data_IF_946050386923
#
_entry.id   IF_946050386923
#
_cell.length_a   1.000
_cell.length_b   1.000
_cell.length_c   1.000
_cell.angle_alpha   90.00
_cell.angle_beta   90.00
_cell.angle_gamma   90.00
#
_symmetry.space_group_name_H-M   'P 1'
#
loop_
_entity.id
_entity.type
_entity.pdbx_description
1 polymer ?
#
# COMPACT_ATOMS: atom_id res chain seq x y z
N UNK A 1 -5.98 -20.85 -4.10
CA UNK A 1 -5.12 -21.61 -3.72
C UNK A 1 -4.55 -21.72 -2.46
N UNK A 2 -5.32 -22.59 -1.67
CA UNK A 2 -4.63 -23.16 -0.10
C UNK A 2 -4.18 -24.08 0.09
N UNK A 3 -2.90 -24.07 -0.14
CA UNK A 3 -1.80 -25.19 0.07
C UNK A 3 -1.06 -24.74 1.38
N UNK A 4 -1.10 -24.63 2.18
CA UNK A 4 -1.05 -24.58 3.97
C UNK A 4 -1.83 -24.51 5.07
N UNK A 5 -2.14 -25.02 5.97
CA UNK A 5 -2.76 -25.10 7.40
C UNK A 5 -2.21 -23.82 8.01
N UNK A 6 -2.58 -22.55 7.30
CA UNK A 6 -2.33 -21.18 7.87
C UNK A 6 -3.78 -20.78 7.63
N UNK A 7 -3.96 -19.88 8.38
CA UNK A 7 -4.76 -18.84 7.97
C UNK A 7 -4.48 -17.73 7.06
N UNK A 8 -4.09 -17.71 5.96
CA UNK A 8 -3.43 -16.47 5.51
C UNK A 8 -4.53 -15.85 5.12
N UNK A 9 -4.26 -14.09 5.48
CA UNK A 9 -5.48 -13.22 4.96
C UNK A 9 -4.59 -12.27 4.22
N UNK A 10 -5.24 -12.24 2.94
CA UNK A 10 -4.39 -11.49 1.83
C UNK A 10 -5.17 -9.85 1.81
N UNK A 11 -4.42 -8.88 1.72
CA UNK A 11 -5.41 -7.58 1.64
C UNK A 11 -4.40 -6.65 0.13
N UNK A 12 -5.09 -6.27 -0.25
CA UNK A 12 -4.48 -5.43 -1.66
C UNK A 12 -5.28 -3.69 -1.65
N UNK A 13 -4.38 -2.70 -1.68
CA UNK A 13 -4.55 -1.46 -2.02
C UNK A 13 -4.07 -0.90 -3.13
N UNK A 14 -5.17 -0.73 -4.23
CA UNK A 14 -4.50 0.26 -5.34
C UNK A 14 -5.49 1.46 -5.77
N UNK A 15 -6.01 2.51 -6.11
CA UNK A 15 -6.54 3.19 -7.20
C UNK A 15 -6.84 3.02 -8.28
N UNK A 16 -6.24 2.49 -8.55
CA UNK A 16 -6.67 1.44 -10.37
C UNK A 16 -7.78 0.19 -9.94
N UNK A 17 -8.47 0.48 -10.01
CA UNK A 17 -9.79 -0.36 -9.71
C UNK A 17 -9.78 -1.39 -10.90
N UNK A 18 -9.73 -1.40 -12.56
CA UNK A 18 -10.19 -2.44 -13.24
C UNK A 18 -8.48 -3.48 -13.32
N UNK A 19 -8.88 -4.27 -13.45
CA UNK A 19 -7.94 -5.28 -13.66
C UNK A 19 -7.65 -5.80 -12.09
N UNK A 20 -6.71 -5.27 -11.70
CA UNK A 20 -6.34 -5.02 -10.04
C UNK A 20 -7.47 -5.71 -8.76
N UNK A 21 -8.79 -5.26 -8.98
CA UNK A 21 -9.56 -5.77 -8.49
C UNK A 21 -10.14 -7.20 -8.73
N UNK A 22 -10.09 -7.36 -9.75
CA UNK A 22 -10.28 -9.19 -10.24
C UNK A 22 -9.04 -9.88 -9.92
N UNK A 23 -7.43 -9.23 -9.74
CA UNK A 23 -6.48 -9.75 -9.60
C UNK A 23 -6.43 -10.47 -7.88
N UNK A 24 -6.98 -9.01 -6.96
CA UNK A 24 -6.86 -9.24 -5.50
C UNK A 24 -7.46 -10.38 -5.30
N UNK A 25 -8.84 -9.82 -5.50
CA UNK A 25 -10.18 -10.16 -4.64
C UNK A 25 -10.31 -12.17 -4.99
N UNK A 26 -9.45 -12.67 -5.73
CA UNK A 26 -9.31 -14.19 -5.92
C UNK A 26 -8.53 -14.30 -4.81
N UNK A 27 -7.72 -13.85 -4.30
CA UNK A 27 -6.93 -14.27 -3.21
C UNK A 27 -7.01 -13.50 -1.77
N UNK A 28 -8.04 -12.07 -1.41
CA UNK A 28 -7.67 -11.43 -0.80
C UNK A 28 -8.75 -10.49 -0.61
N UNK A 29 -8.71 -9.75 -0.19
CA UNK A 29 -10.05 -8.61 0.22
C UNK A 29 -8.89 -6.93 -0.55
N UNK A 30 -9.77 -6.33 -1.60
CA UNK A 30 -9.00 -5.07 -2.28
C UNK A 30 -9.78 -4.31 -1.95
N UNK A 31 -9.35 -2.83 -1.47
CA UNK A 31 -9.31 -1.81 -1.33
C UNK A 31 -9.30 -0.54 -2.49
N UNK A 32 -10.13 -0.09 -3.05
CA UNK A 32 -9.99 0.71 -4.24
C UNK A 32 -9.57 2.08 -3.80
N UNK A 33 -8.41 2.51 -2.90
CA UNK A 33 -7.39 3.59 -2.55
C UNK A 33 -6.28 3.73 -2.69
N UNK A 34 -5.19 4.88 -2.86
CA UNK A 34 -4.28 5.03 -2.61
C UNK A 34 -3.65 4.81 -1.07
N UNK A 35 -2.52 4.08 -0.83
CA UNK A 35 -2.02 4.35 0.53
C UNK A 35 -0.51 5.11 0.23
N UNK A 36 -0.74 6.36 1.16
CA UNK A 36 0.29 7.25 1.64
C UNK A 36 0.82 7.35 2.43
N UNK A 37 2.06 8.37 2.81
CA UNK A 37 2.67 8.87 4.14
C UNK A 37 1.38 9.96 4.61
N UNK A 38 0.67 10.27 4.07
CA UNK A 38 -0.24 11.21 4.69
C UNK A 38 -2.01 10.91 4.02
N UNK A 39 -2.31 11.18 4.80
CA UNK A 39 -3.97 11.33 4.58
C UNK A 39 -4.29 12.48 3.96
N UNK A 40 -5.61 12.69 2.69
CA UNK A 40 -5.29 13.75 2.03
C UNK A 40 -5.80 13.39 0.25
N UNK A 41 -5.60 14.85 -0.03
CA UNK A 41 -6.17 14.92 -1.48
C UNK A 41 -4.72 15.01 -2.05
N UNK A 42 -4.06 14.15 -2.64
CA UNK A 42 -3.23 14.60 -3.48
C UNK A 42 -2.82 13.42 -5.34
N UNK A 43 -2.26 14.35 -6.36
CA UNK A 43 -2.37 14.38 -7.56
C UNK A 43 -1.26 12.76 -7.51
N UNK A 44 -2.04 11.70 -7.98
CA UNK A 44 -1.16 10.49 -8.61
C UNK A 44 -1.18 10.61 -9.65
N UNK A 45 -0.03 10.28 -10.83
CA UNK A 45 -0.13 9.91 -12.32
C UNK A 45 -0.45 8.35 -12.32
N UNK A 46 -1.67 8.22 -12.94
CA UNK A 46 -2.02 6.86 -13.16
C UNK A 46 -2.21 6.89 -14.86
N UNK A 47 -1.70 5.27 -15.09
CA UNK A 47 -1.41 5.05 -16.67
C UNK A 47 -3.01 4.65 -16.77
N UNK A 48 -3.41 5.34 -17.91
CA UNK A 48 -5.00 5.31 -18.28
C UNK A 48 -4.89 5.28 -19.67
N UNK A 49 -5.35 3.94 -20.56
CA UNK A 49 -4.90 4.29 -21.91
C UNK A 49 -3.54 3.60 -22.71
N UNK A 50 -2.55 3.85 -21.33
CA UNK A 50 -1.12 3.72 -22.48
C UNK A 50 -0.53 5.53 -22.17
N UNK A 51 -1.34 5.91 -21.52
CA UNK A 51 -0.84 7.83 -21.05
C UNK A 51 -0.96 8.40 -19.24
N UNK A 52 0.14 8.39 -19.20
CA UNK A 52 -0.04 9.07 -17.95
C UNK A 52 -0.60 10.29 -17.60
N UNK A 53 -2.13 10.08 -16.67
CA UNK A 53 -2.88 11.29 -16.49
C UNK A 53 -2.55 11.26 -14.86
N UNK A 54 -2.96 12.62 -14.70
CA UNK A 54 -2.56 13.23 -13.29
C UNK A 54 -4.51 12.91 -12.64
N UNK A 55 -4.29 12.61 -11.86
CA UNK A 55 -5.84 12.19 -11.28
C UNK A 55 -5.64 12.68 -9.38
N UNK A 56 -6.28 13.40 -9.24
CA UNK A 56 -7.07 13.56 -7.94
C UNK A 56 -7.70 12.02 -7.10
N UNK A 57 -6.94 11.59 -6.27
CA UNK A 57 -6.53 10.47 -5.90
C UNK A 57 -6.70 10.58 -4.46
N UNK A 58 -7.77 9.73 -3.72
CA UNK A 58 -7.90 9.65 -2.41
C UNK A 58 -6.98 9.00 -1.67
N UNK A 59 -6.13 9.50 -0.62
CA UNK A 59 -5.01 8.99 -0.20
C UNK A 59 -5.23 8.53 1.20
N UNK A 60 -4.86 7.60 2.32
CA UNK A 60 -5.45 7.18 3.41
C UNK A 60 -3.87 6.84 3.73
N UNK A 61 -3.43 7.44 4.97
CA UNK A 61 -2.45 7.01 5.70
C UNK A 61 -1.82 5.70 6.15
N UNK A 62 -0.84 4.99 5.75
CA UNK A 62 -0.52 3.82 6.02
C UNK A 62 -0.55 3.29 7.26
N UNK A 63 -0.84 3.80 8.23
CA UNK A 63 -0.72 3.51 10.00
C UNK A 63 -2.04 3.35 9.51
N UNK A 64 -3.10 4.36 9.55
CA UNK A 64 -5.12 4.29 10.07
C UNK A 64 -5.05 3.05 8.52
N UNK A 65 -4.70 3.08 7.95
CA UNK A 65 -4.94 1.80 6.98
C UNK A 65 -5.15 0.64 7.73
N UNK A 66 -3.44 0.05 8.31
CA UNK A 66 -3.28 -1.24 8.74
C UNK A 66 -3.78 -1.23 10.09
N UNK A 67 -3.97 -0.45 10.66
CA UNK A 67 -4.67 -0.42 12.62
C UNK A 67 -6.24 0.14 12.32
N UNK A 68 -6.29 0.74 11.97
CA UNK A 68 -7.90 1.13 11.73
C UNK A 68 -9.06 0.54 10.76
N UNK A 69 -8.35 0.15 10.00
CA UNK A 69 -9.00 0.01 8.52
C UNK A 69 -9.07 -2.20 8.82
N UNK A 70 -8.08 -2.37 8.67
CA UNK A 70 -7.42 -3.71 8.76
C UNK A 70 -7.96 -3.97 9.81
N UNK A 71 -7.25 -3.52 11.28
CA UNK A 71 -7.34 -4.05 12.24
C UNK A 71 -6.34 -4.84 13.02
N UNK A 72 -5.14 -4.37 11.95
CA UNK A 72 -3.58 -5.46 11.82
C UNK A 72 -2.71 -4.46 12.66
N UNK A 73 -2.21 -5.17 13.67
CA UNK A 73 -0.55 -4.59 14.33
C UNK A 73 0.35 -5.46 13.69
N UNK A 74 0.51 -6.57 13.52
CA UNK A 74 1.26 -7.82 12.68
C UNK A 74 1.08 -7.64 11.48
N UNK A 75 2.34 -7.56 10.46
CA UNK A 75 2.35 -7.56 9.25
C UNK A 75 3.25 -9.01 9.01
N UNK A 76 2.88 -9.91 8.11
CA UNK A 76 3.66 -11.03 8.05
C UNK A 76 4.76 -10.87 6.66
N UNK A 77 4.03 -10.15 5.54
CA UNK A 77 4.92 -9.62 4.11
C UNK A 77 4.13 -8.47 3.48
N UNK A 78 5.06 -7.25 3.86
CA UNK A 78 4.71 -5.92 3.23
C UNK A 78 5.07 -5.78 1.55
N UNK A 79 4.01 -5.47 0.84
CA UNK A 79 4.54 -5.87 -0.90
C UNK A 79 4.37 -4.13 -1.04
N UNK A 80 4.81 -3.47 -1.27
CA UNK A 80 5.12 -2.13 -2.19
C UNK A 80 5.69 -1.23 -3.14
N UNK A 81 4.72 -1.02 -4.29
CA UNK A 81 5.39 -0.38 -5.28
C UNK A 81 5.37 1.06 -4.83
N UNK A 82 6.54 1.32 -5.22
CA UNK A 82 6.45 3.08 -4.77
C UNK A 82 7.11 4.05 -5.60
N UNK A 83 6.48 5.04 -6.34
CA UNK A 83 6.83 5.75 -7.36
C UNK A 83 7.19 7.27 -6.58
N UNK A 84 8.52 7.79 -6.95
CA UNK A 84 8.93 9.26 -6.32
C UNK A 84 7.73 10.31 -5.31
N UNK A 85 6.44 10.32 -5.45
CA UNK A 85 5.75 10.80 -4.44
C UNK A 85 5.68 10.35 -2.95
N UNK A 86 5.83 8.74 -2.94
CA UNK A 86 5.48 7.55 -2.21
C UNK A 86 6.70 7.64 -1.46
N UNK A 87 8.22 8.46 -1.64
CA UNK A 87 9.24 7.76 -0.75
C UNK A 87 9.32 8.22 0.71
N UNK A 88 8.29 9.67 0.50
CA UNK A 88 8.20 10.27 2.19
C UNK A 88 7.43 9.17 3.03
N UNK A 89 6.73 8.14 2.43
CA UNK A 89 6.66 6.94 3.11
C UNK A 89 7.72 5.79 3.89
N UNK A 90 9.06 6.30 3.62
CA UNK A 90 9.84 5.26 3.99
C UNK A 90 10.43 5.58 5.50
N UNK A 91 10.11 7.11 5.56
CA UNK A 91 10.41 7.61 6.79
C UNK A 91 9.19 7.37 7.88
N UNK A 92 8.21 6.81 7.42
CA UNK A 92 7.27 6.27 8.36
C UNK A 92 7.87 4.97 9.12
N UNK A 93 8.73 4.68 8.31
CA UNK A 93 9.21 2.71 8.47
C UNK A 93 10.17 2.72 9.96
N UNK A 94 11.14 4.22 10.04
CA UNK A 94 11.98 4.54 11.22
C UNK A 94 12.23 4.16 12.58
N UNK A 95 13.07 3.59 13.17
CA UNK A 95 12.39 3.29 14.81
C UNK A 95 12.28 4.71 15.72
N UNK A 96 11.38 4.49 16.60
CA UNK A 96 11.05 5.61 17.47
C UNK A 96 9.48 6.58 16.34
N UNK A 97 9.48 6.10 14.67
CA UNK A 97 8.44 6.48 13.94
C UNK A 97 6.98 6.29 14.78
N UNK A 98 6.03 6.88 14.44
CA UNK A 98 4.37 6.43 14.75
C UNK A 98 4.29 5.12 14.98
N UNK A 99 4.77 4.37 13.57
CA UNK A 99 4.31 3.18 13.16
C UNK A 99 4.78 2.20 14.59
N UNK A 100 6.06 2.63 14.79
CA UNK A 100 7.10 1.89 15.82
C UNK A 100 6.27 1.95 17.11
N UNK A 101 6.36 3.14 17.69
CA UNK A 101 5.30 3.69 19.16
C UNK A 101 4.47 2.89 19.14
N UNK A 102 3.66 2.56 18.34
CA UNK A 102 2.04 2.38 18.32
C UNK A 102 1.84 0.70 18.03
N UNK A 103 3.24 -0.16 18.04
CA UNK A 103 3.40 -1.29 18.14
C UNK A 103 3.56 -1.77 16.50
N UNK A 104 3.20 -1.80 15.33
CA UNK A 104 3.34 -2.21 14.37
C UNK A 104 4.35 -2.51 14.16
N UNK A 105 4.34 -4.25 13.74
CA UNK A 105 5.85 -5.09 13.34
C UNK A 105 4.99 -5.77 12.02
N UNK A 106 6.34 -5.19 11.27
CA UNK A 106 6.61 -6.42 9.64
C UNK A 106 7.90 -7.20 9.79
N UNK A 107 7.58 -8.17 9.53
CA UNK A 107 8.25 -9.68 9.45
C UNK A 107 9.40 -9.91 8.20
N UNK A 108 8.47 -9.07 6.97
CA UNK A 108 9.16 -9.28 5.94
C UNK A 108 8.65 -7.88 4.83
N UNK A 109 9.13 -6.74 4.38
CA UNK A 109 9.08 -6.39 3.31
C UNK A 109 9.73 -6.40 1.91
N UNK A 110 9.07 -6.27 0.89
CA UNK A 110 9.42 -6.17 -0.33
C UNK A 110 9.50 -4.97 -0.86
N UNK A 111 10.15 -3.96 -1.15
CA UNK A 111 9.91 -3.03 -2.03
C UNK A 111 10.43 -2.51 -3.72
N UNK A 112 9.83 -2.08 -4.30
CA UNK A 112 10.37 -2.12 -5.44
C UNK A 112 10.22 -0.16 -5.46
N UNK A 113 11.36 0.05 -6.52
CA UNK A 113 11.60 1.53 -6.46
C UNK A 113 11.70 2.13 -7.78
N UNK A 114 11.14 2.54 -8.71
CA UNK A 114 11.17 3.64 -9.72
C UNK A 114 11.84 4.64 -9.76
N UNK A 115 13.07 4.71 -10.20
CA UNK A 115 14.18 6.13 -10.57
C UNK A 115 14.00 6.19 -11.38
N UNK A 116 13.88 7.61 -12.03
CA UNK A 116 14.76 7.97 -13.07
C UNK A 116 15.86 9.39 -13.13
N UNK A 117 16.62 8.64 -13.30
CA UNK A 117 18.18 8.92 -14.05
C UNK A 117 18.38 9.78 -14.86
N UNK A 118 18.49 11.00 -15.01
CA UNK A 118 18.92 12.33 -16.17
C UNK A 118 20.26 11.91 -16.53
#
# INVERSE_FOLDING_TARGET
MKESGQDVTFYGADPIVKGNSEQYSRIGKFFPFAVGAKAGYSTASVLLNGNYVDVSVVHVDIYYFLSEVLGEKFVDHLWMDAEYAEYGMLDMFYKNSRMDREGLTFCQMSLELSISIG
#
